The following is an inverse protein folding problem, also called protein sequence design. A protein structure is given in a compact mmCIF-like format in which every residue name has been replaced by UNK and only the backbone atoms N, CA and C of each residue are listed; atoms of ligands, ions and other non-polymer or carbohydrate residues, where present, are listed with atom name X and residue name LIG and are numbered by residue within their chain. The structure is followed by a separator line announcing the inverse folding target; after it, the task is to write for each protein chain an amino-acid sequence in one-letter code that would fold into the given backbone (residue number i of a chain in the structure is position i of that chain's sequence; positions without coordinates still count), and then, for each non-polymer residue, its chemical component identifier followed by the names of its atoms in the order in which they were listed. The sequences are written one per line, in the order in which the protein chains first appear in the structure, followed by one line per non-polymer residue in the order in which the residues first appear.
data_IF_931281463153
#
_entry.id   IF_931281463153
#
_cell.length_a   1.000
_cell.length_b   1.000
_cell.length_c   1.000
_cell.angle_alpha   90.00
_cell.angle_beta   90.00
_cell.angle_gamma   90.00
#
_symmetry.space_group_name_H-M   'P 1'
#
loop_
_entity.id
_entity.type
_entity.pdbx_description
1 polymer ?
#
# COMPACT_ATOMS: atom_id res chain seq x y z
N UNK A 1 -24.19 3.09 20.20
CA UNK A 1 -22.99 3.76 19.58
C UNK A 1 -22.83 2.74 18.35
N UNK A 2 -22.64 3.42 16.89
CA UNK A 2 -22.49 2.49 15.76
C UNK A 2 -21.23 2.20 15.90
N UNK A 3 -21.37 0.67 15.68
CA UNK A 3 -20.02 -0.30 15.53
C UNK A 3 -19.02 0.50 14.59
N UNK A 4 -17.97 0.91 14.75
CA UNK A 4 -17.24 1.45 13.35
C UNK A 4 -16.31 -0.02 13.02
N UNK A 5 -16.75 -0.29 12.03
CA UNK A 5 -16.18 -1.45 11.08
C UNK A 5 -14.36 -1.10 11.85
N UNK A 6 -14.04 -2.30 12.47
CA UNK A 6 -12.35 -2.94 12.19
C UNK A 6 -12.23 -2.78 10.77
N UNK A 7 -10.90 -1.97 10.38
CA UNK A 7 -10.05 -2.16 9.75
C UNK A 7 -10.09 -3.69 9.32
N UNK A 8 -10.24 -3.91 7.72
CA UNK A 8 -10.05 -5.70 7.25
C UNK A 8 -9.09 -5.51 6.12
N UNK A 9 -8.70 -6.60 6.09
CA UNK A 9 -8.41 -7.43 4.29
C UNK A 9 -9.06 -6.84 3.61
N UNK A 10 -8.26 -6.13 2.36
CA UNK A 10 -9.11 -6.26 0.84
C UNK A 10 -9.33 -4.27 0.94
N UNK A 11 -10.21 -4.45 -0.40
CA UNK A 11 -11.06 -2.55 -0.92
C UNK A 11 -12.08 -2.45 0.51
N UNK A 12 -11.75 -1.08 1.09
CA UNK A 12 -12.14 -0.22 1.95
C UNK A 12 -12.22 1.44 1.98
N UNK A 13 -13.33 1.91 2.21
CA UNK A 13 -13.17 3.42 1.92
C UNK A 13 -12.41 3.61 4.01
N UNK A 14 -11.36 4.74 3.89
CA UNK A 14 -10.93 5.15 5.51
C UNK A 14 -10.54 6.69 4.76
N UNK A 15 -10.58 7.79 5.96
CA UNK A 15 -10.12 8.94 5.74
C UNK A 15 -8.65 8.79 6.64
N UNK A 16 -7.92 9.82 5.68
CA UNK A 16 -6.89 9.61 5.28
C UNK A 16 -6.29 11.31 5.22
N UNK A 17 -7.20 11.63 5.90
CA UNK A 17 -7.12 13.76 5.68
C UNK A 17 -6.14 13.94 6.45
N UNK A 18 -5.94 13.31 7.99
CA UNK A 18 -4.95 13.52 9.23
C UNK A 18 -3.57 13.23 8.76
N UNK A 19 -3.35 12.40 7.56
CA UNK A 19 -2.06 12.03 7.13
C UNK A 19 -1.81 12.50 5.30
N UNK A 20 -2.07 13.45 5.43
CA UNK A 20 -2.12 13.88 4.16
C UNK A 20 -2.60 13.63 3.00
N UNK A 21 -3.55 12.44 2.90
CA UNK A 21 -4.41 12.43 2.13
C UNK A 21 -5.77 12.49 1.92
N UNK A 22 -6.77 11.52 1.32
CA UNK A 22 -7.65 12.55 1.20
C UNK A 22 -8.79 11.68 2.09
N UNK A 23 -10.26 12.58 2.41
CA UNK A 23 -10.74 11.88 3.46
C UNK A 23 -11.78 11.01 3.11
N UNK A 24 -11.89 10.66 1.80
CA UNK A 24 -13.05 9.09 1.72
C UNK A 24 -11.91 8.77 0.74
N UNK A 25 -10.41 8.39 0.88
CA UNK A 25 -9.89 7.16 0.39
C UNK A 25 -10.18 6.04 0.19
N UNK A 26 -10.30 5.77 -1.20
CA UNK A 26 -10.33 4.09 -1.36
C UNK A 26 -9.10 3.02 -1.11
N UNK A 27 -8.70 2.65 -0.20
CA UNK A 27 -7.31 1.52 -0.18
C UNK A 27 -7.65 0.04 -0.15
N UNK A 28 -6.42 -0.36 -0.21
CA UNK A 28 -6.48 -1.85 -0.21
C UNK A 28 -5.43 -2.20 1.20
N UNK A 29 -6.37 -2.86 2.02
CA UNK A 29 -6.20 -3.20 3.42
C UNK A 29 -5.36 -4.66 3.10
N UNK A 30 -3.74 -4.61 3.75
CA UNK A 30 -3.24 -5.79 4.10
C UNK A 30 -3.20 -6.14 5.14
N UNK A 31 -3.34 -7.08 6.36
CA UNK A 31 -2.86 -7.36 7.30
C UNK A 31 -1.42 -7.60 7.40
N UNK A 32 -0.79 -6.55 8.53
CA UNK A 32 0.12 -6.81 9.36
C UNK A 32 0.38 -7.63 10.73
N UNK A 33 0.69 -8.70 10.75
CA UNK A 33 0.22 -9.29 12.49
C UNK A 33 1.38 -8.81 13.03
N UNK A 34 1.09 -9.11 14.74
CA UNK A 34 2.53 -8.26 15.54
C UNK A 34 3.83 -9.39 15.27
N UNK A 35 4.92 -8.40 15.09
CA UNK A 35 6.17 -9.46 14.71
C UNK A 35 6.49 -10.14 13.40
N UNK A 36 5.31 -9.44 12.72
CA UNK A 36 5.65 -9.77 10.98
C UNK A 36 6.36 -8.55 10.35
N UNK A 37 7.39 -8.86 9.68
CA UNK A 37 7.55 -7.66 8.62
C UNK A 37 6.98 -7.40 6.81
N UNK A 38 6.39 -6.88 6.76
CA UNK A 38 5.88 -6.12 5.29
C UNK A 38 7.08 -5.75 4.43
N UNK A 39 6.98 -5.92 2.99
CA UNK A 39 7.59 -5.83 2.36
C UNK A 39 6.71 -5.09 1.39
N UNK A 40 7.15 -3.95 0.88
CA UNK A 40 6.28 -3.32 -0.04
C UNK A 40 7.19 -2.82 -1.35
N UNK A 41 7.01 -3.30 -2.46
CA UNK A 41 7.23 -2.77 -3.71
C UNK A 41 6.07 -2.68 -4.93
N UNK A 42 6.74 -1.77 -6.27
CA UNK A 42 5.62 -1.73 -7.37
C UNK A 42 6.14 -1.57 -8.26
N UNK A 43 5.37 -1.96 -9.73
CA UNK A 43 5.86 -1.61 -11.30
C UNK A 43 4.68 -0.72 -11.77
N UNK A 44 5.11 0.58 -12.55
CA UNK A 44 4.01 0.88 -13.41
C UNK A 44 4.16 0.20 -14.90
N UNK A 45 2.97 0.03 -15.40
CA UNK A 45 2.62 -0.43 -16.91
C UNK A 45 1.68 0.58 -17.53
N UNK A 46 1.21 1.90 -17.15
CA UNK A 46 0.37 2.81 -17.86
C UNK A 46 1.16 3.83 -18.81
N UNK A 47 0.35 4.65 -19.36
CA UNK A 47 0.72 5.66 -20.05
C UNK A 47 0.68 7.01 -19.10
N UNK A 48 0.00 7.84 -18.28
CA UNK A 48 0.01 8.40 -17.44
C UNK A 48 0.54 8.15 -16.23
N UNK A 49 0.93 9.38 -15.75
CA UNK A 49 1.98 9.36 -14.19
C UNK A 49 1.30 8.00 -13.22
N UNK A 50 1.92 7.35 -12.90
CA UNK A 50 1.01 7.05 -11.53
C UNK A 50 1.61 7.03 -10.12
N UNK A 51 0.90 6.96 -8.89
CA UNK A 51 1.39 6.93 -7.58
C UNK A 51 0.79 5.76 -6.77
N UNK A 52 1.32 6.04 -6.09
CA UNK A 52 0.74 4.97 -4.53
C UNK A 52 1.36 5.72 -3.67
N UNK A 53 0.60 5.47 -2.60
CA UNK A 53 0.66 5.95 -1.27
C UNK A 53 0.80 4.43 0.00
N UNK A 54 1.68 4.08 0.78
CA UNK A 54 0.92 3.01 1.54
C UNK A 54 1.43 3.46 3.15
N UNK A 55 0.45 3.25 4.01
CA UNK A 55 0.36 3.91 5.46
C UNK A 55 -0.47 2.80 6.79
N UNK A 56 0.94 2.83 7.58
CA UNK A 56 0.55 1.99 8.65
C UNK A 56 -1.25 2.40 9.46
N UNK A 57 -2.03 1.53 9.41
CA UNK A 57 -3.07 1.89 10.35
C UNK A 57 -3.48 0.95 10.99
N UNK A 58 -4.04 1.36 12.18
CA UNK A 58 -4.62 0.22 13.40
C UNK A 58 -5.78 -0.41 13.09
N UNK A 59 -6.84 -1.25 13.72
CA UNK A 59 -7.87 -1.87 13.44
C UNK A 59 -9.09 -0.29 13.36
N UNK A 60 -8.48 0.55 14.14
CA UNK A 60 -9.38 1.74 14.16
C UNK A 60 -9.39 2.57 12.97
N UNK A 61 -8.86 2.26 12.25
CA UNK A 61 -8.29 2.64 10.68
C UNK A 61 -7.33 4.22 11.12
N UNK A 62 -7.00 4.30 12.35
CA UNK A 62 -6.04 5.76 13.05
C UNK A 62 -4.72 5.08 11.84
N UNK A 63 -4.25 6.34 11.26
CA UNK A 63 -2.82 6.44 10.69
C UNK A 63 -1.75 6.15 11.90
N UNK A 64 -0.98 5.42 11.57
CA UNK A 64 0.90 5.30 12.47
C UNK A 64 1.99 5.78 11.35
N UNK A 65 2.88 5.94 12.08
CA UNK A 65 4.21 6.10 11.27
C UNK A 65 4.49 4.78 10.56
N UNK A 66 5.30 4.22 9.92
CA UNK A 66 5.65 5.62 8.46
C UNK A 66 4.29 5.53 7.40
N UNK A 67 3.91 6.65 6.90
CA UNK A 67 3.49 7.07 5.71
C UNK A 67 4.42 6.89 4.43
N UNK A 68 4.19 6.69 3.23
CA UNK A 68 5.33 6.39 2.04
C UNK A 68 4.65 6.91 1.21
N UNK A 69 5.14 7.35 0.23
CA UNK A 69 4.75 8.15 -1.14
C UNK A 69 5.43 7.55 -2.07
N UNK A 70 5.16 6.94 -3.35
CA UNK A 70 5.70 6.43 -4.18
C UNK A 70 5.20 6.72 -5.65
N UNK A 71 6.01 7.12 -6.23
CA UNK A 71 5.81 7.68 -7.40
C UNK A 71 6.77 7.39 -8.72
N UNK A 72 6.02 6.84 -10.09
CA UNK A 72 6.34 6.75 -11.58
C UNK A 72 5.78 7.30 -12.36
N UNK A 73 6.87 8.44 -12.36
CA UNK A 73 6.38 9.59 -13.49
C UNK A 73 6.40 9.55 -14.88
N UNK A 74 7.37 8.66 -15.46
CA UNK A 74 7.75 8.35 -16.95
C UNK A 74 7.68 7.24 -17.28
N UNK A 75 7.39 6.70 -18.25
CA UNK A 75 8.00 4.77 -18.85
C UNK A 75 7.38 3.99 -17.64
N UNK A 76 7.53 2.90 -18.44
CA UNK A 76 7.34 1.50 -17.77
C UNK A 76 8.92 1.01 -16.99
N UNK A 77 8.33 1.40 -15.14
CA UNK A 77 9.42 1.48 -14.37
C UNK A 77 8.84 0.80 -13.17
N UNK A 78 9.92 0.71 -12.11
CA UNK A 78 9.72 0.59 -10.87
C UNK A 78 9.12 1.74 -10.02
N UNK A 79 8.25 2.12 -9.06
CA UNK A 79 8.14 2.88 -8.62
C UNK A 79 9.10 3.28 -7.32
N UNK A 80 9.66 4.13 -7.15
CA UNK A 80 10.76 5.00 -5.94
C UNK A 80 9.80 5.56 -4.75
N UNK A 81 10.51 5.84 -3.87
CA UNK A 81 9.78 5.94 -2.28
C UNK A 81 10.74 8.07 -2.81
N UNK A 82 9.21 8.75 -2.68
CA UNK A 82 9.50 9.82 -3.14
C UNK A 82 9.26 10.85 -2.04
N UNK A 83 9.00 10.12 -0.75
CA UNK A 83 8.79 11.16 0.50
C UNK A 83 8.34 9.88 1.33
N UNK A 84 9.04 9.75 2.66
CA UNK A 84 8.71 9.16 4.26
C UNK A 84 8.13 10.12 4.91
N UNK A 85 7.12 9.74 5.86
CA UNK A 85 6.84 10.43 6.95
C UNK A 85 6.58 9.84 8.20
N UNK A 86 7.74 10.18 9.43
CA UNK A 86 8.20 11.17 9.81
C UNK A 86 9.80 11.15 8.82
N UNK A 87 10.13 11.98 7.95
CA UNK A 87 11.42 11.96 7.47
C UNK A 87 12.28 11.67 8.08
N UNK A 88 12.48 11.36 9.82
CA UNK A 88 13.62 10.56 10.71
C UNK A 88 12.98 9.24 10.57
N UNK A 89 12.30 8.50 10.02
CA UNK A 89 11.89 7.22 9.78
C UNK A 89 13.04 6.38 8.54
N UNK A 90 14.16 5.61 8.74
CA UNK A 90 14.74 5.20 8.23
C UNK A 90 14.39 4.02 8.07
N UNK A 91 14.12 3.18 6.78
CA UNK A 91 13.71 1.52 6.57
C UNK A 91 15.14 1.01 6.57
N UNK A 92 14.81 -0.31 7.17
CA UNK A 92 15.86 -0.98 7.36
C UNK A 92 16.73 -1.88 5.44
N UNK A 93 16.15 -1.25 4.71
CA UNK A 93 16.29 -1.53 3.04
C UNK A 93 16.28 0.20 2.41
N UNK A 94 17.71 0.40 2.04
CA UNK A 94 18.05 1.33 1.43
C UNK A 94 17.90 1.52 -0.02
N UNK A 95 16.85 0.81 -0.51
CA UNK A 95 16.38 0.33 -1.53
C UNK A 95 15.04 1.24 -2.52
N UNK A 96 15.48 2.32 -2.93
CA UNK A 96 14.37 3.51 -3.35
C UNK A 96 13.20 2.96 -3.86
N UNK A 97 13.38 1.42 -4.55
CA UNK A 97 11.99 0.99 -5.06
C UNK A 97 11.56 -0.49 -3.88
N UNK A 98 12.14 -0.44 -2.94
CA UNK A 98 11.52 -1.40 -1.72
C UNK A 98 11.38 -0.83 -0.76
N UNK A 99 10.54 -0.87 0.48
CA UNK A 99 10.17 -0.61 1.63
C UNK A 99 9.78 -1.84 2.26
N UNK A 100 10.92 -1.50 3.53
CA UNK A 100 10.62 -2.49 4.55
C UNK A 100 10.22 -2.00 5.87
N UNK A 101 9.03 -2.67 6.72
CA UNK A 101 8.70 -1.96 7.70
C UNK A 101 8.19 -2.96 8.68
N UNK A 102 7.66 -2.42 9.97
CA UNK A 102 8.16 -3.40 11.12
C UNK A 102 9.53 -4.16 11.09
N UNK A 103 9.51 -5.15 12.57
CA UNK A 103 8.14 -5.72 13.18
C UNK A 103 7.49 -4.65 14.02
N UNK A 104 6.19 -4.67 14.33
CA UNK A 104 5.36 -3.86 15.58
C UNK A 104 4.75 -5.19 16.63
N UNK A 105 5.03 -4.32 17.99
CA UNK A 105 4.65 -5.32 19.11
C UNK A 105 2.66 -5.49 18.48
N UNK A 106 2.14 -4.71 18.12
CA UNK A 106 0.21 -4.59 17.79
C UNK A 106 -0.01 -5.72 16.52
N UNK A 107 -1.04 -5.74 16.11
CA UNK A 107 -1.67 -5.81 15.05
C UNK A 107 -1.88 -4.80 14.42
N UNK A 108 -1.25 -4.24 13.05
CA UNK A 108 -1.32 -3.62 12.52
C UNK A 108 -2.35 -4.01 11.01
N UNK A 109 -2.27 -2.96 10.28
CA UNK A 109 -2.29 -2.96 8.12
C UNK A 109 -1.86 -1.89 7.75
N UNK A 110 -0.71 -2.60 6.85
CA UNK A 110 -0.64 -1.47 5.35
C UNK A 110 -1.72 -0.75 4.48
N UNK A 111 -2.33 -0.63 4.42
CA UNK A 111 -3.27 0.50 3.73
C UNK A 111 -2.20 0.67 2.68
N UNK A 112 -2.90 0.72 1.52
CA UNK A 112 -2.39 0.86 -0.19
C UNK A 112 -3.48 1.77 -0.58
N UNK A 113 -2.82 3.18 -0.85
CA UNK A 113 -4.06 4.26 -1.81
C UNK A 113 -2.95 4.26 -3.41
N UNK A 114 -4.41 4.06 -4.21
CA UNK A 114 -3.56 4.21 -5.58
C UNK A 114 -4.06 5.24 -6.22
N UNK A 115 -3.15 5.77 -6.79
CA UNK A 115 -3.73 7.56 -7.96
C UNK A 115 -3.18 7.40 -9.07
N UNK A 116 -3.30 8.34 -9.62
CA UNK A 116 -3.11 8.15 -11.30
C UNK A 116 -3.36 10.00 -11.61
N UNK A 117 -2.33 10.52 -12.39
CA UNK A 117 -2.52 12.26 -12.93
C UNK A 117 -1.96 11.83 -14.49
N UNK A 118 -3.69 12.03 -15.08
CA UNK A 118 -3.96 11.77 -16.38
C UNK A 118 -3.02 13.86 -17.09
N UNK A 119 -3.19 13.43 -18.62
CA UNK A 119 -2.32 14.46 -19.58
C UNK A 119 -2.74 15.95 -18.99
N UNK A 120 -3.44 16.33 -18.73
CA UNK A 120 -4.47 17.65 -18.38
C UNK A 120 -4.97 17.64 -16.97
N UNK A 121 -4.57 17.09 -16.02
CA UNK A 121 -5.35 16.77 -14.80
C UNK A 121 -4.16 17.42 -13.67
N UNK A 122 -4.64 18.44 -13.34
CA UNK A 122 -3.76 18.91 -11.96
C UNK A 122 -3.52 18.78 -11.21
N UNK A 123 -4.15 17.65 -10.27
CA UNK A 123 -3.83 16.97 -9.43
C UNK A 123 -3.54 15.25 -9.36
N UNK A 124 -3.33 14.32 -8.94
CA UNK A 124 -3.84 12.91 -8.81
C UNK A 124 -5.27 12.45 -8.39
N UNK A 125 -6.12 11.70 -9.17
CA UNK A 125 -6.86 11.07 -9.02
C UNK A 125 -7.02 9.72 -8.67
N UNK A 126 -8.14 9.59 -7.95
CA UNK A 126 -8.09 7.80 -7.59
C UNK A 126 -8.25 6.98 -8.45
N UNK A 127 -7.58 5.60 -8.59
CA UNK A 127 -7.45 4.74 -9.54
C UNK A 127 -8.41 3.49 -8.85
N UNK A 128 -9.02 3.00 -9.81
CA UNK A 128 -9.55 1.54 -9.01
C UNK A 128 -8.49 0.36 -8.71
N UNK A 129 -8.58 0.27 -7.86
CA UNK A 129 -8.48 -0.77 -7.31
C UNK A 129 -9.22 -2.46 -7.12
N UNK A 130 -7.99 -3.23 -7.98
CA UNK A 130 -7.88 -4.93 -7.53
C UNK A 130 -7.00 -5.48 -6.87
N UNK A 131 -7.45 -6.49 -6.32
CA UNK A 131 -6.64 -7.47 -5.56
C UNK A 131 -6.14 -8.99 -5.47
N UNK A 132 -5.19 -9.55 -5.42
CA UNK A 132 -5.40 -10.87 -5.18
C UNK A 132 -4.51 -11.02 -4.26
N UNK A 133 -4.48 -12.32 -3.37
CA UNK A 133 -3.86 -12.66 -1.66
C UNK A 133 -3.73 -14.09 -2.12
N UNK A 134 -2.54 -14.17 -1.37
CA UNK A 134 -1.99 -15.65 -1.45
C UNK A 134 -1.51 -16.05 -0.03
N UNK A 135 -1.48 -17.18 0.27
CA UNK A 135 -0.68 -17.49 1.95
C UNK A 135 0.06 -18.96 1.06
N UNK A 136 1.69 -18.75 1.26
CA UNK A 136 2.91 -19.82 1.27
C UNK A 136 2.84 -20.22 2.77
N UNK A 137 2.20 -21.51 2.57
CA UNK A 137 2.47 -22.17 3.85
C UNK A 137 3.56 -23.34 4.38
N UNK A 138 4.54 -22.95 5.27
CA UNK A 138 5.53 -24.50 5.79
C UNK A 138 5.42 -25.35 6.85
N UNK A 139 5.01 -26.64 6.80
CA UNK A 139 4.61 -27.45 8.02
C UNK A 139 3.17 -26.99 8.93
N UNK A 140 2.10 -26.32 7.59
CA UNK A 140 0.77 -26.27 7.89
C UNK A 140 1.06 -24.51 9.06
N UNK A 141 2.14 -23.68 8.72
CA UNK A 141 1.98 -22.58 9.46
C UNK A 141 2.33 -21.20 8.27
N UNK A 142 1.47 -19.98 8.22
CA UNK A 142 1.88 -19.28 7.45
C UNK A 142 3.53 -18.38 7.45
N UNK A 143 4.35 -19.02 6.60
CA UNK A 143 5.95 -18.75 6.14
C UNK A 143 5.84 -16.98 5.33
N UNK A 144 4.92 -16.99 4.47
CA UNK A 144 4.58 -15.77 3.38
C UNK A 144 3.11 -15.53 3.24
N UNK A 145 2.44 -14.09 3.66
CA UNK A 145 1.72 -13.82 3.10
C UNK A 145 2.12 -12.85 1.59
N UNK A 146 0.96 -13.33 0.65
CA UNK A 146 1.46 -12.16 -0.42
C UNK A 146 0.22 -11.53 -1.04
N UNK A 147 -0.13 -10.10 -0.79
CA UNK A 147 -1.11 -9.45 -1.73
C UNK A 147 -0.44 -8.62 -2.95
N UNK A 148 -1.19 -9.66 -3.80
CA UNK A 148 -0.90 -8.62 -5.45
C UNK A 148 -1.93 -7.88 -5.17
N UNK A 149 -1.78 -6.01 -5.68
CA UNK A 149 -2.84 -5.10 -5.92
C UNK A 149 -2.06 -4.49 -6.78
N UNK A 150 -3.47 -4.49 -7.78
CA UNK A 150 -3.50 -3.71 -9.51
C UNK A 150 -4.08 -2.39 -9.10
N UNK A 151 -3.73 -1.38 -10.19
CA UNK A 151 -4.99 -0.21 -10.24
C UNK A 151 -4.97 -0.19 -11.47
N UNK A 152 -6.46 0.55 -11.99
CA UNK A 152 -6.50 0.70 -12.99
C UNK A 152 -6.87 2.44 -13.63
N UNK A 153 -6.90 3.13 -13.76
CA UNK A 153 -6.28 4.77 -14.56
C UNK A 153 -7.77 5.12 -15.14
N UNK A 154 -8.41 4.07 -15.99
CA UNK A 154 -9.49 4.60 -16.38
C UNK A 154 -9.55 5.03 -17.90
N UNK A 155 -8.22 5.14 -18.62
CA UNK A 155 -7.84 5.02 -20.16
C UNK A 155 -8.34 3.82 -20.76
N UNK A 156 -7.78 2.64 -19.92
CA UNK A 156 -8.81 1.16 -20.39
C UNK A 156 -9.27 0.31 -19.49
N UNK A 157 -9.28 -0.83 -19.34
CA UNK A 157 -9.92 -1.91 -18.60
C UNK A 157 -8.75 -3.28 -18.44
N UNK A 158 -7.38 -3.12 -18.32
CA UNK A 158 -6.44 -3.95 -18.54
C UNK A 158 -6.25 -4.68 -16.62
N UNK A 159 -6.65 -3.32 -16.40
CA UNK A 159 -6.10 -3.14 -14.71
C UNK A 159 -4.39 -3.51 -14.31
N UNK A 160 -3.68 -3.22 -15.00
CA UNK A 160 -2.76 -3.26 -14.72
C UNK A 160 -1.59 -2.33 -14.81
N UNK A 161 -2.36 -0.51 -14.61
CA UNK A 161 -1.44 0.63 -15.14
C UNK A 161 -0.72 0.74 -14.17
N UNK A 162 -1.03 0.52 -12.54
CA UNK A 162 -0.27 0.04 -11.44
C UNK A 162 -0.28 -1.30 -10.84
N UNK A 163 0.62 -1.88 -10.62
CA UNK A 163 1.04 -3.48 -10.11
C UNK A 163 1.95 -3.06 -8.75
N UNK A 164 1.24 -3.45 -7.58
CA UNK A 164 2.01 -3.40 -6.19
C UNK A 164 2.10 -4.66 -5.43
N UNK A 165 3.47 -4.97 -4.80
CA UNK A 165 3.62 -6.44 -4.22
C UNK A 165 3.76 -5.76 -2.47
N UNK A 166 2.73 -6.27 -1.88
CA UNK A 166 2.92 -6.47 -0.80
C UNK A 166 3.17 -7.98 0.21
N UNK A 167 4.49 -8.07 0.76
CA UNK A 167 4.79 -9.50 1.35
C UNK A 167 4.91 -8.94 2.62
N UNK A 168 3.85 -10.57 3.48
CA UNK A 168 4.36 -10.21 4.63
C UNK A 168 4.53 -11.86 5.29
N UNK A 169 6.11 -11.47 5.91
CA UNK A 169 7.16 -11.85 6.06
C UNK A 169 6.72 -12.56 7.57
N UNK A 170 6.25 -13.86 8.04
CA UNK A 170 6.27 -14.21 9.36
C UNK A 170 7.74 -14.23 9.78
N UNK A 171 8.38 -14.14 10.74
CA UNK A 171 9.97 -14.10 11.44
C UNK A 171 9.38 -14.81 12.39
N UNK A 172 8.66 -15.36 13.71
CA UNK A 172 8.23 -16.31 14.33
C UNK A 172 8.29 -17.55 13.95
N UNK A 173 8.71 -18.84 15.32
CA UNK A 173 8.06 -19.98 14.74
C UNK A 173 6.74 -20.60 15.60
#
# INVERSE_FOLDING_TARGET
MPTISKFQRGVQMIDLSKAEGPSDATVVGVPLPKGTIGIVFGQRTADYAQRYNTYIVDDDSIVREPQVVWDALTENSRFEITKIVPSSYKPPITDPNVMSVGPFEEDLHIAVHLSHKGPNDTEYKESIPQHDYHDFLIGGKNAISFTMINGEDGADKDNHDTVVGVAVVYTTK
#
